data_IF_692281157877
#
_entry.id   IF_692281157877
#
_cell.length_a   1.000
_cell.length_b   1.000
_cell.length_c   1.000
_cell.angle_alpha   90.00
_cell.angle_beta   90.00
_cell.angle_gamma   90.00
#
_symmetry.space_group_name_H-M   'P 1'
#
loop_
_entity.id
_entity.type
_entity.pdbx_description
1 polymer ?
#
# COMPACT_ATOMS: atom_id res chain seq x y z
N UNK A 1 -5.96 8.52 13.34
CA UNK A 1 -6.12 7.77 12.33
C UNK A 1 -7.75 6.87 11.51
N UNK A 2 -7.95 6.83 10.44
CA UNK A 2 -9.04 6.21 9.76
C UNK A 2 -9.33 5.04 9.05
N UNK A 3 -10.31 4.09 9.96
CA UNK A 3 -10.84 3.38 9.13
C UNK A 3 -11.03 3.21 7.78
N UNK A 4 -11.35 3.33 6.73
CA UNK A 4 -11.84 3.02 5.18
C UNK A 4 -12.22 1.78 5.02
N UNK A 5 -13.43 1.42 3.84
CA UNK A 5 -13.72 0.59 3.73
C UNK A 5 -14.28 0.74 1.48
N UNK A 6 -13.64 0.10 0.57
CA UNK A 6 -14.81 -0.09 -0.83
C UNK A 6 -15.87 -0.71 -0.81
N UNK A 7 -17.00 0.46 -0.67
CA UNK A 7 -18.40 -0.49 -0.64
C UNK A 7 -18.98 -0.41 -2.19
N UNK A 8 -19.52 -1.16 -3.05
CA UNK A 8 -20.31 -0.72 -3.77
C UNK A 8 -21.14 0.25 -4.13
N UNK A 9 -22.24 0.27 -2.86
CA UNK A 9 -23.36 1.33 -2.53
C UNK A 9 -22.52 1.60 -0.91
N UNK A 10 -23.68 3.17 -0.55
CA UNK A 10 -23.60 3.32 1.06
C UNK A 10 -24.19 2.85 1.74
N UNK A 11 -24.90 1.40 1.29
CA UNK A 11 -25.86 0.75 2.58
C UNK A 11 -24.96 0.21 3.48
N UNK A 12 -26.12 -0.21 4.16
CA UNK A 12 -25.01 -1.08 5.67
C UNK A 12 -25.31 -2.93 5.10
N UNK A 13 -25.42 -2.91 4.40
CA UNK A 13 -25.37 -4.60 3.96
C UNK A 13 -24.20 -4.35 2.99
N UNK A 14 -24.02 -3.39 1.54
CA UNK A 14 -22.67 -2.98 1.32
C UNK A 14 -21.51 -2.95 2.15
N UNK A 15 -21.27 -2.09 3.17
CA UNK A 15 -20.18 -1.52 3.76
C UNK A 15 -20.00 -3.05 4.78
N UNK A 16 -20.85 -3.78 5.17
CA UNK A 16 -20.43 -5.10 5.89
C UNK A 16 -20.11 -6.37 4.89
N UNK A 17 -20.31 -6.15 3.97
CA UNK A 17 -20.16 -6.76 2.55
C UNK A 17 -18.54 -6.41 2.80
N UNK A 18 -18.11 -5.39 2.83
CA UNK A 18 -16.78 -4.94 2.42
C UNK A 18 -15.87 -5.14 3.18
N UNK A 19 -16.22 -4.92 4.68
CA UNK A 19 -15.59 -5.40 6.01
C UNK A 19 -15.46 -7.34 5.62
N UNK A 20 -16.44 -7.84 5.30
CA UNK A 20 -15.83 -9.40 5.71
C UNK A 20 -15.02 -9.16 4.26
N UNK A 21 -15.00 -9.26 3.23
CA UNK A 21 -14.08 -9.86 2.26
C UNK A 21 -12.52 -8.79 2.74
N UNK A 22 -12.47 -7.66 3.51
CA UNK A 22 -11.15 -7.17 3.84
C UNK A 22 -11.07 -6.05 2.63
N UNK A 23 -11.56 -5.82 1.97
CA UNK A 23 -11.25 -4.54 1.00
C UNK A 23 -11.19 -3.30 1.65
N UNK A 24 -10.60 -3.21 2.96
CA UNK A 24 -9.93 -2.36 3.87
C UNK A 24 -8.99 -1.46 3.56
N UNK A 25 -8.39 -0.14 4.59
CA UNK A 25 -7.50 0.78 4.21
C UNK A 25 -7.69 1.09 5.53
N UNK A 26 -6.49 1.85 6.24
CA UNK A 26 -6.70 3.02 7.32
C UNK A 26 -5.49 3.57 6.76
N UNK A 27 -5.88 5.13 7.44
CA UNK A 27 -4.71 5.96 7.51
C UNK A 27 -4.78 6.76 8.83
N UNK A 28 -3.21 7.28 8.93
CA UNK A 28 -2.67 7.66 10.07
C UNK A 28 -3.03 8.94 10.49
N UNK A 29 -4.34 9.78 9.72
CA UNK A 29 -5.17 11.05 10.27
C UNK A 29 -5.87 11.02 8.56
N UNK A 30 -4.94 11.86 7.81
CA UNK A 30 -5.49 12.37 6.29
C UNK A 30 -6.69 11.45 5.72
N UNK A 31 -7.51 11.84 4.80
CA UNK A 31 -8.53 11.30 4.29
C UNK A 31 -7.78 10.86 2.70
N UNK A 32 -6.79 10.35 3.19
CA UNK A 32 -6.22 9.57 1.76
C UNK A 32 -7.15 8.31 1.18
N UNK A 33 -7.06 8.01 -0.39
CA UNK A 33 -7.84 7.12 -0.90
C UNK A 33 -6.66 6.25 -1.17
N UNK A 34 -6.87 4.65 -1.09
CA UNK A 34 -5.64 3.86 -1.40
C UNK A 34 -6.74 3.07 -2.52
N UNK A 35 -5.87 2.10 -2.90
CA UNK A 35 -6.39 0.80 -3.62
C UNK A 35 -4.90 -0.29 -4.35
N UNK A 36 -5.63 -1.15 -3.79
CA UNK A 36 -4.23 -2.20 -4.02
C UNK A 36 -5.04 -3.69 -5.00
N UNK A 37 -4.36 -3.87 -5.99
CA UNK A 37 -5.03 -5.37 -6.82
C UNK A 37 -3.53 -6.12 -6.93
N UNK A 38 -3.75 -7.04 -7.42
CA UNK A 38 -2.94 -8.36 -7.62
C UNK A 38 -3.85 -9.03 -8.74
N UNK A 39 -2.57 -9.90 -10.05
CA UNK A 39 -2.96 -10.82 -10.81
C UNK A 39 -1.57 -10.63 -11.41
N UNK A 40 -1.75 -12.43 -12.36
CA UNK A 40 -0.81 -12.96 -13.36
C UNK A 40 -1.00 -12.11 -14.71
N UNK A 41 -2.00 -11.77 -14.88
CA UNK A 41 -2.15 -11.13 -16.64
C UNK A 41 -2.43 -9.77 -16.31
N UNK A 42 -2.43 -8.97 -15.25
CA UNK A 42 -2.77 -7.71 -15.30
C UNK A 42 -2.73 -6.96 -16.01
N UNK A 43 -2.49 -5.68 -17.12
CA UNK A 43 -1.86 -5.13 -18.01
C UNK A 43 -0.95 -4.02 -17.90
N UNK A 44 0.47 -4.04 -17.94
CA UNK A 44 1.44 -3.29 -17.21
C UNK A 44 1.24 -1.81 -17.49
N UNK A 45 0.37 -1.11 -18.00
CA UNK A 45 -0.34 0.54 -18.34
C UNK A 45 -1.39 0.52 -17.63
N UNK A 46 -2.39 -0.72 -16.74
CA UNK A 46 -3.23 -0.88 -16.39
C UNK A 46 -3.61 0.38 -15.32
N UNK A 47 -3.03 0.83 -14.88
CA UNK A 47 -3.27 2.55 -14.07
C UNK A 47 -3.52 3.74 -15.04
N UNK A 48 -2.77 3.73 -16.22
CA UNK A 48 -3.08 4.60 -16.92
C UNK A 48 -4.17 4.64 -17.76
N UNK A 49 -5.02 3.37 -17.79
CA UNK A 49 -6.36 3.34 -18.14
C UNK A 49 -7.40 3.46 -17.58
N UNK A 50 -8.42 4.54 -18.24
CA UNK A 50 -9.56 5.13 -17.75
C UNK A 50 -10.61 4.29 -16.83
N UNK A 51 -10.63 2.68 -17.22
CA UNK A 51 -11.08 1.70 -16.67
C UNK A 51 -10.61 0.82 -16.03
N UNK A 52 -9.17 1.42 -16.04
CA UNK A 52 -8.33 0.34 -14.95
C UNK A 52 -8.66 -0.21 -13.96
N UNK A 53 -9.71 0.41 -12.99
CA UNK A 53 -9.92 -0.15 -12.01
C UNK A 53 -10.61 -1.28 -12.02
N UNK A 54 -11.95 -1.06 -13.06
CA UNK A 54 -13.17 -1.81 -13.38
C UNK A 54 -12.38 -3.48 -14.08
N UNK A 55 -11.65 -3.38 -14.62
CA UNK A 55 -10.66 -4.08 -15.22
C UNK A 55 -10.24 -4.77 -14.25
N UNK A 56 -9.37 -4.08 -12.93
CA UNK A 56 -8.47 -5.01 -12.62
C UNK A 56 -9.61 -5.63 -10.98
N UNK A 57 -10.80 -5.13 -11.01
CA UNK A 57 -12.13 -6.33 -10.11
C UNK A 57 -12.54 -6.74 -11.23
N UNK A 58 -12.29 -6.97 -12.23
CA UNK A 58 -12.78 -8.22 -13.36
C UNK A 58 -11.86 -9.22 -13.15
N UNK A 59 -10.35 -9.16 -13.53
CA UNK A 59 -9.22 -9.75 -13.99
C UNK A 59 -8.00 -10.01 -12.90
N UNK A 60 -8.12 -9.83 -11.94
CA UNK A 60 -7.42 -9.42 -10.52
C UNK A 60 -8.04 -9.93 -9.59
N UNK A 61 -7.46 -9.88 -8.33
CA UNK A 61 -8.07 -10.08 -6.78
C UNK A 61 -7.81 -8.36 -6.16
N UNK A 62 -8.76 -8.04 -5.06
CA UNK A 62 -8.42 -6.81 -4.70
C UNK A 62 -8.18 -7.08 -3.29
N UNK A 63 -7.43 -5.86 -2.85
CA UNK A 63 -6.52 -6.12 -1.39
C UNK A 63 -7.60 -6.66 -0.16
N UNK A 64 -7.03 -7.57 0.68
CA UNK A 64 -7.94 -8.42 1.84
C UNK A 64 -7.59 -9.74 1.18
N UNK A 65 -7.77 -9.92 0.02
CA UNK A 65 -8.14 -11.62 -0.66
C UNK A 65 -6.75 -12.23 -1.05
N UNK A 66 -6.95 -13.41 -1.20
CA UNK A 66 -5.92 -14.22 -1.18
C UNK A 66 -5.96 -14.37 -3.22
N UNK A 67 -4.61 -14.26 -3.75
CA UNK A 67 -3.96 -14.44 -4.66
C UNK A 67 -3.53 -15.92 -4.58
N UNK A 68 -4.44 -16.89 -5.26
CA UNK A 68 -4.24 -18.22 -5.66
C UNK A 68 -2.97 -18.69 -6.67
N UNK A 69 -1.89 -19.53 -6.38
CA UNK A 69 -0.88 -19.50 -7.35
C UNK A 69 -1.59 -20.03 -8.37
N UNK A 70 -1.16 -19.47 -9.33
CA UNK A 70 -1.11 -19.20 -11.17
C UNK A 70 -1.42 -20.98 -11.72
N UNK A 71 -2.61 -21.50 -12.21
CA UNK A 71 -2.69 -22.55 -13.11
C UNK A 71 -1.37 -23.37 -13.44
N UNK A 72 -1.01 -24.27 -14.10
CA UNK A 72 0.19 -24.85 -14.46
C UNK A 72 0.78 -24.52 -15.82
N UNK A 73 0.28 -23.58 -16.64
CA UNK A 73 0.83 -22.63 -17.44
C UNK A 73 1.61 -21.84 -16.90
N UNK A 74 1.16 -20.95 -15.80
CA UNK A 74 2.03 -19.39 -15.35
C UNK A 74 2.35 -19.64 -13.61
N UNK A 75 3.14 -21.06 -13.77
CA UNK A 75 2.93 -21.01 -11.85
C UNK A 75 4.42 -20.45 -11.49
N UNK A 76 5.06 -20.39 -12.60
CA UNK A 76 6.48 -19.57 -11.77
C UNK A 76 6.12 -17.92 -12.35
N UNK A 77 5.74 -16.89 -13.11
CA UNK A 77 5.17 -15.81 -13.20
C UNK A 77 5.18 -14.99 -12.13
N UNK A 78 5.90 -13.87 -11.38
CA UNK A 78 5.67 -13.11 -10.31
C UNK A 78 4.11 -12.44 -10.41
N UNK A 79 3.61 -12.53 -9.74
CA UNK A 79 2.23 -11.51 -9.85
C UNK A 79 2.37 -9.95 -10.07
N UNK A 80 2.06 -8.98 -10.41
CA UNK A 80 1.30 -8.07 -10.92
C UNK A 80 0.33 -6.95 -10.20
N UNK A 81 1.09 -6.33 -9.41
CA UNK A 81 0.03 -5.39 -8.92
C UNK A 81 0.16 -4.05 -9.01
N UNK A 82 -1.36 -3.37 -9.08
CA UNK A 82 -2.01 -2.46 -9.50
C UNK A 82 -2.20 -1.61 -8.27
N UNK A 83 -1.50 -0.35 -8.17
CA UNK A 83 -1.71 0.42 -6.95
C UNK A 83 -2.68 1.84 -7.03
N UNK A 84 -3.28 2.41 -6.60
CA UNK A 84 -3.68 3.77 -6.51
C UNK A 84 -3.97 4.45 -5.77
N UNK A 85 -3.44 5.89 -5.52
CA UNK A 85 -3.22 6.44 -4.23
C UNK A 85 -3.74 7.95 -4.57
N UNK A 86 -4.59 8.53 -3.65
CA UNK A 86 -4.68 9.67 -3.92
C UNK A 86 -4.73 10.49 -2.40
N UNK A 87 -4.27 11.86 -2.60
CA UNK A 87 -3.78 12.76 -1.54
C UNK A 87 -5.17 13.06 -1.10
N UNK A 88 -5.14 13.54 0.88
CA UNK A 88 -6.31 14.20 1.14
C UNK A 88 -6.34 15.95 0.45
N UNK A 89 -7.39 16.62 -0.25
CA UNK A 89 -7.21 17.79 -0.42
C UNK A 89 -7.05 18.64 0.67
N UNK A 90 -6.66 18.45 1.75
CA UNK A 90 -6.52 18.93 3.02
C UNK A 90 -5.09 19.22 3.79
N UNK A 91 -4.04 17.87 2.63
CA UNK A 91 -3.34 17.50 3.58
C UNK A 91 -2.16 18.29 2.31
N UNK A 92 -0.66 17.57 3.02
CA UNK A 92 0.71 17.41 1.91
C UNK A 92 0.10 16.83 0.70
N UNK A 93 0.74 16.87 -0.49
CA UNK A 93 0.82 15.95 -1.22
C UNK A 93 1.62 14.55 -0.92
N UNK A 94 0.91 13.72 -2.22
CA UNK A 94 1.78 12.15 -1.80
C UNK A 94 3.12 12.56 -1.98
N UNK A 95 4.35 11.77 -1.38
CA UNK A 95 5.61 11.74 -1.66
C UNK A 95 6.11 10.50 -2.18
N UNK A 96 5.61 9.41 -1.70
CA UNK A 96 5.58 7.64 -2.35
C UNK A 96 4.81 6.69 -2.29
N UNK A 97 4.97 6.05 -2.77
CA UNK A 97 3.78 4.74 -3.07
C UNK A 97 4.94 3.60 -2.66
N UNK A 98 4.64 2.34 -1.89
CA UNK A 98 5.40 1.47 -1.47
C UNK A 98 4.79 0.10 -1.45
N UNK A 99 4.84 -0.91 -1.54
CA UNK A 99 4.67 -2.76 -1.75
C UNK A 99 5.42 -3.11 -0.43
N UNK A 100 4.61 -3.20 0.35
CA UNK A 100 5.69 -4.20 1.68
C UNK A 100 5.33 -5.61 1.24
N UNK A 101 5.82 -6.24 1.51
CA UNK A 101 6.59 -7.64 0.60
C UNK A 101 6.75 -8.29 2.26
N UNK A 102 5.51 -9.17 3.38
CA UNK A 102 6.75 -9.85 3.69
C UNK A 102 6.24 -11.69 3.25
N UNK A 103 7.46 -12.52 4.22
CA UNK A 103 7.05 -13.63 3.69
C UNK A 103 8.12 -14.96 4.63
N UNK A 104 7.78 -16.31 4.40
CA UNK A 104 8.20 -17.19 5.19
C UNK A 104 8.99 -18.04 4.63
N UNK A 105 10.81 -18.04 4.45
CA UNK A 105 11.45 -18.95 3.65
C UNK A 105 11.09 -20.30 4.29
N UNK A 106 12.16 -21.13 3.13
CA UNK A 106 11.97 -22.33 3.23
C UNK A 106 12.84 -23.42 4.67
N UNK A 107 13.12 -22.46 5.62
CA UNK A 107 13.99 -22.44 6.84
C UNK A 107 12.91 -22.63 7.68
N UNK A 108 11.81 -21.82 7.82
CA UNK A 108 10.50 -20.52 8.78
C UNK A 108 11.09 -19.86 8.79
N UNK A 109 12.00 -18.78 8.47
CA UNK A 109 11.94 -17.68 9.03
C UNK A 109 10.92 -16.52 8.48
N UNK A 110 10.84 -15.87 9.25
CA UNK A 110 9.93 -14.46 8.42
C UNK A 110 11.04 -13.27 8.15
N UNK A 111 10.71 -12.73 7.18
CA UNK A 111 11.29 -11.65 6.35
C UNK A 111 10.23 -10.55 5.91
N UNK A 112 11.06 -9.30 5.59
CA UNK A 112 9.98 -8.54 5.11
C UNK A 112 11.14 -7.03 4.68
N UNK A 113 10.48 -6.90 3.47
CA UNK A 113 10.52 -5.75 2.29
C UNK A 113 9.81 -5.00 1.84
N UNK A 114 9.71 -3.08 2.18
CA UNK A 114 9.53 -2.50 2.06
C UNK A 114 10.35 -1.73 0.29
N UNK A 115 9.64 -1.85 -0.53
CA UNK A 115 10.18 -1.41 -1.64
C UNK A 115 9.08 -0.11 -2.14
N UNK A 116 9.84 0.93 -2.52
CA UNK A 116 8.94 2.30 -2.89
C UNK A 116 8.93 1.81 -4.58
N UNK A 117 7.64 1.68 -5.29
CA UNK A 117 7.03 1.63 -6.55
C UNK A 117 6.51 2.68 -7.25
N UNK A 118 6.74 3.87 -6.59
CA UNK A 118 6.42 5.11 -7.43
C UNK A 118 6.55 6.27 -6.59
N UNK A 119 7.30 7.15 -6.91
CA UNK A 119 7.78 8.42 -6.59
C UNK A 119 7.33 9.40 -7.13
N UNK A 120 6.98 10.86 -6.07
CA UNK A 120 6.14 12.15 -6.55
C UNK A 120 7.06 12.69 -8.12
N UNK A 121 6.64 13.18 -8.88
CA UNK A 121 6.54 13.92 -9.78
C UNK A 121 7.52 13.07 -10.58
N UNK A 122 7.02 11.31 -10.50
CA UNK A 122 7.55 10.67 -11.44
C UNK A 122 8.70 10.10 -11.63
N UNK A 123 9.44 10.92 -10.66
CA UNK A 123 10.78 10.09 -10.21
C UNK A 123 11.74 8.86 -10.04
N UNK A 124 12.29 8.71 -10.52
CA UNK A 124 12.61 7.03 -11.07
C UNK A 124 12.94 6.43 -9.34
N UNK A 125 12.27 5.59 -9.11
CA UNK A 125 13.29 4.84 -7.37
C UNK A 125 14.56 3.84 -8.19
N UNK A 126 15.29 4.44 -7.04
CA UNK A 126 17.03 3.08 -7.30
C UNK A 126 16.57 2.82 -6.77
N UNK A 127 16.83 1.47 -8.02
CA UNK A 127 17.20 0.07 -7.93
C UNK A 127 17.65 -0.45 -7.12
N UNK A 128 18.97 -0.45 -6.71
CA UNK A 128 19.99 -0.65 -5.74
C UNK A 128 18.92 -0.81 -4.34
N UNK A 129 18.54 -0.21 -3.71
CA UNK A 129 18.44 0.34 -1.95
C UNK A 129 16.59 0.50 -2.61
N UNK A 130 15.75 0.23 -3.77
CA UNK A 130 14.76 -0.03 -3.79
C UNK A 130 13.89 1.39 -2.97
N UNK A 131 14.52 3.05 -3.15
CA UNK A 131 14.04 3.92 -2.22
C UNK A 131 13.71 4.89 -3.42
N UNK A 132 12.78 6.01 -3.18
CA UNK A 132 12.58 6.89 -4.13
C UNK A 132 13.67 7.91 -3.32
N UNK A 133 14.35 9.25 -4.19
CA UNK A 133 15.55 9.58 -3.60
C UNK A 133 14.80 10.98 -2.51
N UNK A 134 15.43 11.56 -1.72
CA UNK A 134 14.73 12.55 -1.12
C UNK A 134 14.50 13.58 -1.81
N UNK A 135 13.14 13.81 -1.62
CA UNK A 135 12.50 15.50 -2.31
C UNK A 135 12.81 16.40 -1.56
N UNK A 136 13.61 17.10 -0.72
CA UNK A 136 13.41 17.94 -0.27
C UNK A 136 12.50 18.55 1.11
N UNK A 137 11.45 17.64 1.15
CA UNK A 137 10.33 17.80 1.49
C UNK A 137 10.58 18.73 2.99
N UNK A 138 9.89 19.39 3.51
CA UNK A 138 10.12 20.09 4.84
C UNK A 138 8.87 21.15 5.10
N UNK A 139 8.88 21.37 6.90
CA UNK A 139 8.16 21.86 6.85
C UNK A 139 8.25 23.48 7.94
N UNK A 140 7.79 24.21 7.20
CA UNK A 140 8.36 25.68 8.57
C UNK A 140 7.49 25.44 9.93
N UNK A 141 8.08 25.65 10.92
CA UNK A 141 7.40 25.44 12.20
C UNK A 141 6.79 26.56 13.10
N UNK A 142 6.59 27.60 12.19
CA UNK A 142 5.84 29.16 12.81
C UNK A 142 4.74 28.82 12.46
N UNK A 143 3.90 28.35 11.27
CA UNK A 143 3.46 28.21 10.75
C UNK A 143 2.22 27.19 10.24
N UNK A 144 3.64 26.04 10.61
CA UNK A 144 2.95 24.56 9.37
C UNK A 144 2.69 24.45 8.00
N UNK A 145 3.18 25.81 7.42
CA UNK A 145 3.28 25.58 5.41
C UNK A 145 4.15 24.45 5.42
N UNK A 146 4.06 23.39 5.00
CA UNK A 146 4.85 22.72 3.93
C UNK A 146 5.39 23.19 2.36
N UNK A 147 6.57 22.56 2.24
CA UNK A 147 7.48 23.25 0.94
C UNK A 147 8.24 21.58 0.50
N UNK A 148 8.02 21.41 -0.52
CA UNK A 148 8.55 20.10 -1.23
C UNK A 148 8.89 20.52 -2.58
N UNK A 149 10.36 20.01 -3.38
CA UNK A 149 10.42 19.76 -4.64
C UNK A 149 9.41 19.11 -5.36
N UNK A 150 9.33 18.11 -4.91
CA UNK A 150 7.97 16.88 -5.65
C UNK A 150 7.31 17.26 -4.12
N UNK A 151 5.81 16.48 -5.60
CA UNK A 151 4.74 16.15 -4.46
C UNK A 151 3.37 16.11 -5.48
N UNK A 152 2.86 14.77 -5.44
CA UNK A 152 2.07 14.51 -5.99
C UNK A 152 0.10 14.49 -5.34
N UNK A 153 -1.16 14.65 -6.11
CA UNK A 153 -2.27 14.92 -5.64
C UNK A 153 -2.30 13.39 -5.91
N UNK A 154 -2.17 12.76 -7.48
CA UNK A 154 -2.00 11.13 -7.40
C UNK A 154 -1.08 10.21 -7.45
N UNK A 155 -0.97 9.19 -7.16
CA UNK A 155 0.39 8.40 -7.41
C UNK A 155 -0.78 6.97 -7.96
N UNK A 156 0.23 6.45 -9.01
CA UNK A 156 -0.68 4.89 -9.36
C UNK A 156 0.91 4.47 -10.41
N UNK A 157 0.79 2.89 -10.11
CA UNK A 157 1.84 2.26 -10.46
C UNK A 157 1.22 0.67 -10.67
N UNK A 158 1.72 0.22 -11.77
CA UNK A 158 2.05 -1.21 -11.68
C UNK A 158 3.24 -1.65 -11.66
N UNK A 159 3.21 -2.57 -10.69
CA UNK A 159 4.29 -3.42 -10.12
C UNK A 159 4.96 -4.32 -10.18
N UNK A 160 6.06 -5.71 -10.42
CA UNK A 160 5.87 -6.77 -9.91
C UNK A 160 6.93 -7.32 -9.43
N UNK A 161 6.94 -7.73 -8.42
CA UNK A 161 7.82 -8.25 -7.32
C UNK A 161 8.97 -9.08 -7.97
N UNK A 162 10.49 -8.72 -8.31
CA UNK A 162 11.33 -8.87 -9.14
C UNK A 162 12.18 -10.29 -8.21
N UNK A 163 12.08 -10.39 -6.88
CA UNK A 163 12.31 -11.44 -6.06
C UNK A 163 11.55 -12.40 -5.64
N UNK A 164 10.36 -12.56 -6.77
CA UNK A 164 9.20 -13.25 -6.42
C UNK A 164 9.65 -14.79 -6.02
N UNK A 165 9.39 -15.80 -5.27
CA UNK A 165 9.49 -16.83 -5.29
C UNK A 165 8.29 -18.19 -5.12
N UNK A 166 7.43 -18.43 -6.19
CA UNK A 166 6.65 -19.35 -6.20
C UNK A 166 6.34 -20.28 -4.96
N UNK A 167 7.31 -20.50 -4.46
CA UNK A 167 7.48 -21.42 -3.33
C UNK A 167 7.23 -21.12 -1.90
N UNK A 168 7.37 -19.85 -1.81
CA UNK A 168 7.39 -18.85 -0.86
C UNK A 168 5.85 -18.50 -0.27
N UNK A 169 5.16 -18.75 0.55
CA UNK A 169 4.23 -17.93 1.26
C UNK A 169 4.45 -16.98 1.65
N UNK A 170 3.82 -15.51 0.79
CA UNK A 170 3.83 -14.25 1.15
C UNK A 170 2.64 -13.57 1.23
N UNK A 171 2.45 -12.29 1.87
CA UNK A 171 1.80 -11.17 1.34
C UNK A 171 2.39 -9.83 1.55
N UNK A 172 1.51 -8.95 0.70
CA UNK A 172 1.81 -8.17 -0.17
C UNK A 172 0.78 -6.85 0.64
N UNK A 173 1.25 -5.67 1.10
CA UNK A 173 0.10 -4.47 1.12
C UNK A 173 0.96 -3.33 0.44
N UNK A 174 0.01 -2.45 0.27
CA UNK A 174 0.48 -1.28 -0.07
C UNK A 174 0.74 -0.52 0.95
N UNK A 175 1.21 0.62 1.02
CA UNK A 175 1.68 2.06 1.96
C UNK A 175 1.85 3.22 1.09
N UNK A 176 1.62 4.39 1.44
CA UNK A 176 1.50 5.26 0.49
C UNK A 176 1.83 6.54 1.90
N UNK A 177 2.97 7.05 1.56
CA UNK A 177 3.57 8.03 2.57
C UNK A 177 3.02 9.56 1.19
N UNK A 178 2.66 10.88 2.50
CA UNK A 178 2.80 12.33 2.39
C UNK A 178 4.10 13.03 2.46
N UNK A 179 4.22 13.76 2.34
CA UNK A 179 5.28 14.33 2.44
C UNK A 179 4.67 15.13 4.12
N UNK A 180 5.87 15.56 4.76
CA UNK A 180 5.76 16.20 6.31
C UNK A 180 5.16 17.05 6.80
N UNK A 181 4.35 16.50 7.61
CA UNK A 181 3.85 17.46 7.85
C UNK A 181 3.58 18.01 9.54
N UNK A 182 3.13 19.15 10.24
CA UNK A 182 3.15 19.37 11.90
C UNK A 182 2.64 18.44 12.35
N UNK A 183 3.32 17.62 13.71
CA UNK A 183 2.34 17.15 14.45
C UNK A 183 1.03 18.01 15.35
N UNK A 184 0.23 17.05 15.99
CA UNK A 184 -0.59 18.33 16.43
C UNK A 184 -0.41 18.82 17.74
N UNK A 185 1.15 18.66 18.44
CA UNK A 185 1.47 19.10 19.59
C UNK A 185 2.15 20.79 18.90
N UNK A 186 2.95 20.99 17.59
CA UNK A 186 3.40 22.17 17.31
C UNK A 186 1.76 22.95 16.62
N UNK A 187 1.31 22.80 16.26
CA UNK A 187 0.10 23.06 16.27
C UNK A 187 -0.40 23.91 17.46
N UNK A 188 -0.80 23.11 18.41
CA UNK A 188 -0.89 23.56 19.70
C UNK A 188 0.12 24.85 19.96
N UNK A 189 1.50 24.50 20.17
CA UNK A 189 2.37 25.53 20.58
C UNK A 189 2.01 26.74 19.98
N UNK A 190 1.63 26.92 18.21
CA UNK A 190 1.62 28.15 17.82
C UNK A 190 0.49 28.53 17.66
N UNK A 191 -0.63 27.75 18.39
CA UNK A 191 -2.17 28.43 18.54
C UNK A 191 -2.09 29.25 19.86
N UNK A 192 -1.32 28.81 20.81
CA UNK A 192 -0.94 29.43 22.28
C UNK A 192 0.10 30.23 22.12
N UNK A 193 0.78 30.25 20.65
CA UNK A 193 2.13 31.48 20.75
C UNK A 193 3.05 31.05 21.74
N UNK A 194 3.53 29.84 21.75
CA UNK A 194 4.48 29.33 22.78
C UNK A 194 5.40 28.24 21.49
N UNK A 195 6.69 28.01 22.11
CA UNK A 195 7.01 27.52 21.37
C UNK A 195 7.17 25.66 21.21
N UNK A 196 7.41 25.40 20.32
CA UNK A 196 7.49 23.28 20.16
C UNK A 196 8.07 23.16 21.01
N UNK A 197 7.99 22.39 21.77
CA UNK A 197 8.58 21.45 23.13
C UNK A 197 9.97 20.44 22.17
N UNK A 198 10.73 20.89 22.61
CA UNK A 198 11.99 20.41 21.89
C UNK A 198 12.10 18.76 22.22
N UNK A 199 11.76 18.37 23.38
CA UNK A 199 11.57 17.26 23.55
C UNK A 199 10.49 15.98 22.71
N UNK A 200 9.74 16.57 22.05
CA UNK A 200 8.64 16.05 20.99
C UNK A 200 9.14 16.24 19.82
N UNK A 201 9.01 15.74 19.02
CA UNK A 201 8.86 15.23 17.27
C UNK A 201 8.34 16.33 16.71
N UNK A 202 8.50 17.49 16.10
CA UNK A 202 7.70 18.59 15.82
C UNK A 202 6.70 17.93 14.52
N UNK A 203 7.28 16.76 13.84
CA UNK A 203 6.61 16.69 12.60
C UNK A 203 6.63 15.27 12.78
N UNK A 204 5.66 14.88 11.44
CA UNK A 204 5.35 13.56 10.72
C UNK A 204 5.54 13.48 9.73
N UNK A 205 5.10 12.01 9.46
CA UNK A 205 5.19 11.73 8.38
C UNK A 205 3.42 11.27 8.22
N UNK A 206 2.39 11.48 7.46
CA UNK A 206 0.86 10.91 7.43
C UNK A 206 1.47 9.37 6.03
N UNK A 207 0.34 8.48 6.58
CA UNK A 207 0.39 7.56 5.95
C UNK A 207 -0.80 7.12 5.60
N UNK A 208 -0.94 5.78 4.33
CA UNK A 208 -2.29 4.81 4.15
C UNK A 208 -1.66 3.79 4.25
N UNK A 209 -2.17 2.46 4.42
CA UNK A 209 -2.03 1.06 4.50
C UNK A 209 -3.10 0.11 3.65
N UNK A 210 -2.78 -0.65 2.86
CA UNK A 210 -4.11 -1.39 2.72
C UNK A 210 -4.04 -2.82 3.92
N UNK A 211 -5.05 -3.59 3.73
CA UNK A 211 -5.43 -4.67 3.67
C UNK A 211 -4.22 -5.31 3.22
N UNK A 212 -3.26 -6.52 3.61
CA UNK A 212 -2.60 -7.42 2.60
C UNK A 212 -3.55 -8.47 1.55
N UNK A 213 -2.86 -8.53 0.47
CA UNK A 213 -2.98 -9.76 -0.37
C UNK A 213 -2.33 -10.68 0.44
N UNK A 214 -2.85 -11.82 0.62
CA UNK A 214 -2.04 -13.14 1.13
C UNK A 214 -1.64 -13.85 -0.67
N UNK A 215 -0.79 -14.02 -0.90
CA UNK A 215 -0.30 -15.23 -1.83
C UNK A 215 0.47 -16.44 -1.12
N UNK A 216 -0.73 -17.49 -1.47
CA UNK A 216 -0.28 -19.07 -0.99
C UNK A 216 0.27 -20.05 -2.32
N UNK A 217 1.11 -20.64 -1.69
CA UNK A 217 1.58 -21.56 -3.00
C UNK A 217 0.67 -22.47 -3.03
N UNK A 218 0.87 -22.99 -4.36
CA UNK A 218 0.43 -24.32 -4.19
C UNK A 218 0.86 -25.58 -3.64
N UNK A 219 0.27 -26.15 -2.98
CA UNK A 219 1.12 -27.05 -1.94
C UNK A 219 1.58 -27.60 -2.38
N UNK A 220 2.88 -28.55 -2.42
CA UNK A 220 3.63 -29.88 -2.81
C UNK A 220 3.13 -30.53 -2.14
N UNK A 221 1.83 -31.27 -2.01
CA UNK A 221 1.62 -32.80 -1.98
C UNK A 221 1.26 -32.87 -0.35
N UNK A 222 0.48 -31.86 0.21
CA UNK A 222 0.32 -32.74 1.48
C UNK A 222 -1.07 -33.47 1.52
N UNK A 223 -0.51 -35.01 1.21
CA UNK A 223 -1.34 -36.34 1.60
C UNK A 223 -1.92 -35.68 2.62
N UNK A 224 -3.36 -35.31 2.62
CA UNK A 224 -4.27 -35.31 3.78
C UNK A 224 -4.17 -36.91 4.24
N UNK A 225 -3.75 -36.74 5.66
CA UNK A 225 -3.89 -38.08 6.67
C UNK A 225 -5.60 -38.14 6.58
N UNK A 226 -6.31 -39.18 6.05
CA UNK A 226 -7.16 -39.73 6.30
C UNK A 226 -7.58 -40.31 7.84
N UNK A 227 -8.37 -39.50 8.52
CA UNK A 227 -8.45 -40.23 9.85
C UNK A 227 -9.26 -41.54 9.95
N UNK A 228 -8.43 -42.47 10.52
CA UNK A 228 -9.26 -44.05 10.11
C UNK A 228 -10.42 -43.68 11.65
N UNK A 229 -11.99 -44.26 10.91
CA UNK A 229 -12.25 -43.95 10.80
C UNK A 229 -12.43 -45.10 12.69
N UNK A 230 -12.49 -45.18 13.78
CA UNK A 230 -13.16 -46.30 14.35
C UNK A 230 -14.37 -46.53 14.35
#
# INVERSE_FOLDING_TARGET
GLAAVWAEENTRQSIYAALRRKETFATSGPRMRLRLFAGYDLPADLTQSPDGVAYAYANGVPMGANLEAASSSNATNAPRFAVWAQADANSAPLQRLQIIKGWIDAAGNTHEDVIDVACADGVAVNPEINRCPDNGATVNLSDCSYRAKTGSTELNTTWSDPNFDASERAFYYARVLENPTCRWNTWDAIRAGTQPRSDLAATLQERAWSSPIQYVPVAAGVKEAIPARK
#
